data_IF_782525563226
#
_entry.id   IF_782525563226
#
_cell.length_a   1.000
_cell.length_b   1.000
_cell.length_c   1.000
_cell.angle_alpha   90.00
_cell.angle_beta   90.00
_cell.angle_gamma   90.00
#
_symmetry.space_group_name_H-M   'P 1'
#
loop_
_entity.id
_entity.type
_entity.pdbx_description
1 polymer ?
#
# COMPACT_ATOMS: atom_id res chain seq x y z
N UNK A 1 15.01 -6.08 13.35
CA UNK A 1 14.43 -5.22 14.14
C UNK A 1 14.82 -4.48 13.43
N UNK A 2 13.62 -4.13 12.50
CA UNK A 2 13.60 -2.51 11.92
C UNK A 2 12.78 -1.74 12.90
N UNK A 3 13.36 -0.51 12.99
CA UNK A 3 12.88 0.99 13.89
C UNK A 3 12.16 1.70 12.90
N UNK A 4 10.63 1.73 12.91
CA UNK A 4 10.07 2.68 11.82
C UNK A 4 9.55 3.72 13.09
N UNK A 5 9.26 4.82 12.36
CA UNK A 5 8.88 5.99 12.72
C UNK A 5 7.50 6.71 13.12
N UNK A 6 6.49 6.28 13.97
CA UNK A 6 5.36 6.67 14.10
C UNK A 6 4.93 7.49 14.02
N UNK A 7 4.17 8.45 13.22
CA UNK A 7 3.93 10.29 13.13
C UNK A 7 3.42 10.79 14.82
N UNK A 8 2.70 9.64 15.45
CA UNK A 8 1.99 9.87 16.55
C UNK A 8 2.62 8.96 17.64
N UNK A 9 3.10 8.18 17.95
CA UNK A 9 4.14 7.27 19.09
C UNK A 9 5.50 7.46 18.92
N UNK A 10 6.30 8.07 17.84
CA UNK A 10 7.65 8.19 17.84
C UNK A 10 8.20 6.68 17.36
N UNK A 11 9.68 6.15 17.58
CA UNK A 11 10.63 5.39 16.91
C UNK A 11 9.33 4.01 17.68
N UNK A 12 9.14 3.02 17.06
CA UNK A 12 8.81 1.52 17.41
C UNK A 12 9.66 0.40 16.40
N UNK A 13 9.39 -1.01 17.24
CA UNK A 13 9.56 -1.94 16.19
C UNK A 13 9.14 -2.43 15.27
N UNK A 14 9.55 -2.86 14.17
CA UNK A 14 8.91 -3.30 12.87
C UNK A 14 7.47 -4.22 13.38
N UNK A 15 7.50 -5.27 14.55
CA UNK A 15 6.64 -6.08 14.91
C UNK A 15 5.26 -5.51 15.42
N UNK A 16 5.10 -4.12 16.03
CA UNK A 16 4.02 -3.42 16.25
C UNK A 16 3.20 -2.89 15.05
N UNK A 17 3.69 -3.27 13.80
CA UNK A 17 2.94 -2.85 12.37
C UNK A 17 2.52 -3.87 11.69
N UNK A 18 1.77 -3.48 10.58
CA UNK A 18 0.98 -4.35 9.94
C UNK A 18 1.80 -3.56 8.50
N UNK A 19 2.50 -4.62 7.20
CA UNK A 19 2.64 -4.25 6.20
C UNK A 19 0.86 -4.40 5.36
N UNK A 20 1.01 -2.83 4.62
CA UNK A 20 0.31 -2.41 3.69
C UNK A 20 0.13 -2.50 2.54
N UNK A 21 1.19 -2.81 1.77
CA UNK A 21 2.02 -3.04 0.50
C UNK A 21 1.73 -1.36 -0.02
N UNK A 22 2.07 -1.16 -1.49
CA UNK A 22 2.12 -0.20 -2.23
C UNK A 22 1.25 1.11 -1.77
N UNK A 23 2.23 1.78 -2.01
CA UNK A 23 1.08 3.25 -0.95
C UNK A 23 0.00 4.71 -2.63
N UNK A 24 -0.58 4.80 -1.88
CA UNK A 24 -1.12 5.62 -3.02
C UNK A 24 -2.07 5.10 -4.24
N UNK A 25 -2.60 3.80 -4.01
CA UNK A 25 -3.79 3.02 -4.36
C UNK A 25 -5.22 3.87 -3.32
N UNK A 26 -5.54 4.55 -4.23
CA UNK A 26 -7.06 5.29 -4.06
C UNK A 26 -7.86 3.70 -4.51
N UNK A 27 -9.39 3.55 -3.63
CA UNK A 27 -10.71 3.44 -4.32
C UNK A 27 -11.18 3.94 -5.14
N UNK A 28 -11.34 3.14 -6.55
CA UNK A 28 -12.23 3.90 -7.81
C UNK A 28 -13.58 4.56 -7.18
N UNK A 29 -13.61 5.67 -7.40
CA UNK A 29 -14.96 6.46 -7.10
C UNK A 29 -16.09 5.64 -7.79
N UNK A 30 -16.30 5.44 -9.33
CA UNK A 30 -17.20 4.28 -9.79
C UNK A 30 -16.79 3.21 -10.62
N UNK A 31 -16.57 2.15 -9.27
CA UNK A 31 -16.40 0.79 -9.75
C UNK A 31 -17.18 -0.16 -10.91
N UNK A 32 -18.11 0.04 -11.12
CA UNK A 32 -18.98 -0.17 -11.66
C UNK A 32 -19.27 0.40 -13.62
N UNK A 33 -18.39 1.33 -13.68
CA UNK A 33 -17.65 1.92 -15.04
C UNK A 33 -16.56 1.43 -15.40
N UNK A 34 -16.02 0.23 -14.63
CA UNK A 34 -14.64 0.18 -14.97
C UNK A 34 -15.13 -1.21 -16.14
N UNK A 35 -13.91 -1.99 -17.00
CA UNK A 35 -13.90 -2.79 -17.52
C UNK A 35 -13.51 -4.17 -16.59
N UNK A 36 -13.64 -5.34 -16.38
CA UNK A 36 -13.16 -6.54 -15.53
C UNK A 36 -11.51 -6.25 -15.89
N UNK A 37 -11.16 -5.87 -16.86
CA UNK A 37 -9.41 -5.46 -16.41
C UNK A 37 -8.77 -4.80 -16.24
N UNK A 38 -9.69 -3.20 -15.81
CA UNK A 38 -9.40 -2.39 -15.13
C UNK A 38 -9.51 -2.76 -13.48
N UNK A 39 -10.52 -3.69 -13.23
CA UNK A 39 -11.31 -3.88 -11.94
C UNK A 39 -9.91 -4.48 -11.55
N UNK A 40 -9.42 -5.59 -11.97
CA UNK A 40 -8.44 -7.12 -12.14
C UNK A 40 -7.24 -6.32 -11.57
N UNK A 41 -6.96 -5.33 -12.17
CA UNK A 41 -5.87 -4.39 -11.93
C UNK A 41 -5.71 -3.89 -10.49
N UNK A 42 -6.69 -2.96 -10.35
CA UNK A 42 -6.86 -2.69 -9.05
C UNK A 42 -7.00 -3.53 -7.69
N UNK A 43 -7.53 -5.12 -8.31
CA UNK A 43 -7.87 -5.92 -6.89
C UNK A 43 -6.42 -6.63 -6.80
N UNK A 44 -5.73 -6.93 -7.73
CA UNK A 44 -4.93 -7.98 -7.77
C UNK A 44 -3.47 -7.42 -8.55
N UNK A 45 -3.29 -5.54 -9.08
CA UNK A 45 -1.99 -5.35 -9.48
C UNK A 45 -1.52 -4.43 -8.53
N UNK A 46 -0.21 -4.58 -7.97
CA UNK A 46 0.51 -3.55 -7.47
C UNK A 46 2.13 -3.65 -7.59
N UNK A 47 2.42 -1.88 -7.61
CA UNK A 47 4.42 -1.89 -8.12
C UNK A 47 5.30 -2.98 -7.28
N UNK A 48 6.14 -3.38 -7.58
CA UNK A 48 6.87 -4.14 -6.68
C UNK A 48 8.34 -3.74 -7.30
N UNK A 49 8.31 -2.77 -7.13
CA UNK A 49 9.75 -1.63 -7.23
C UNK A 49 11.07 -2.42 -6.48
N UNK A 50 12.01 -2.44 -7.57
CA UNK A 50 13.18 -3.08 -6.67
C UNK A 50 14.19 -1.71 -6.43
N UNK A 51 14.13 -1.05 -5.18
CA UNK A 51 15.00 0.34 -5.05
C UNK A 51 13.67 1.11 -4.17
N UNK A 52 13.88 2.10 -3.82
CA UNK A 52 12.92 3.03 -3.11
C UNK A 52 11.47 3.03 -3.49
N UNK A 53 10.94 2.56 -2.33
CA UNK A 53 9.01 2.10 -2.85
C UNK A 53 8.30 3.07 -1.80
N UNK A 54 7.26 3.37 -2.21
CA UNK A 54 6.37 3.96 -1.93
C UNK A 54 5.49 3.19 -1.38
N UNK A 55 5.00 2.62 0.06
CA UNK A 55 4.53 1.65 1.19
C UNK A 55 3.61 2.12 2.03
N UNK A 56 2.90 1.32 2.75
CA UNK A 56 2.21 1.40 4.01
C UNK A 56 2.37 0.74 5.32
#
# INVERSE_FOLDING_TARGET
>A
MLLINCPWCGSRDETEFHYGSQAHIGYPEKPDELTDTQWAEYIFYRENTKGWFAER
#
